data_IF_294562728543
#
_entry.id   IF_294562728543
#
_cell.length_a   1.000
_cell.length_b   1.000
_cell.length_c   1.000
_cell.angle_alpha   90.00
_cell.angle_beta   90.00
_cell.angle_gamma   90.00
#
_symmetry.space_group_name_H-M   'P 1'
#
loop_
_entity.id
_entity.type
_entity.pdbx_description
1 polymer ?
#
# COMPACT_ATOMS: atom_id res chain seq x y z
N UNK A 1 -10.05 1.44 -10.78
CA UNK A 1 -9.17 1.48 -11.85
C UNK A 1 -7.93 0.97 -11.80
N UNK A 2 -7.57 0.45 -13.13
CA UNK A 2 -6.57 -0.46 -13.16
C UNK A 2 -5.11 0.56 -13.92
N UNK A 3 -4.05 -0.52 -13.58
CA UNK A 3 -3.22 0.21 -13.64
C UNK A 3 -1.90 -0.67 -13.98
N UNK A 4 -0.71 -0.69 -14.65
CA UNK A 4 0.33 -1.47 -14.99
C UNK A 4 1.36 -1.22 -13.93
N UNK A 5 1.59 -2.28 -13.23
CA UNK A 5 3.03 -1.77 -12.66
C UNK A 5 4.61 -2.91 -13.13
N UNK A 6 5.72 -3.11 -12.92
CA UNK A 6 6.15 -3.80 -12.63
C UNK A 6 6.95 -4.25 -11.32
N UNK A 7 7.03 -5.75 -11.49
CA UNK A 7 7.42 -6.26 -10.10
C UNK A 7 8.32 -7.65 -10.30
N UNK A 8 9.54 -7.47 -10.48
CA UNK A 8 10.48 -8.42 -10.26
C UNK A 8 10.53 -8.41 -12.23
N UNK A 9 10.74 -7.44 -12.76
CA UNK A 9 11.26 -7.53 -14.44
C UNK A 9 9.70 -7.89 -14.61
N UNK A 10 8.37 -8.48 -14.34
CA UNK A 10 7.15 -8.90 -14.67
C UNK A 10 6.05 -7.52 -14.78
N UNK A 11 5.44 -7.19 -15.94
CA UNK A 11 4.33 -6.24 -16.03
C UNK A 11 3.32 -7.16 -15.21
N UNK A 12 2.68 -6.54 -14.46
CA UNK A 12 1.22 -6.77 -13.85
C UNK A 12 0.01 -5.92 -13.50
N UNK A 13 -0.87 -5.93 -13.64
CA UNK A 13 -1.98 -5.09 -13.34
C UNK A 13 -2.60 -5.38 -12.49
N UNK A 14 -3.38 -4.46 -11.73
CA UNK A 14 -3.60 -4.20 -10.80
C UNK A 14 -4.61 -3.31 -10.61
N UNK A 15 -5.93 -3.45 -9.84
CA UNK A 15 -7.28 -2.93 -10.05
C UNK A 15 -7.36 -2.19 -8.64
N UNK A 16 -7.19 -1.25 -8.51
CA UNK A 16 -7.38 -0.09 -7.27
C UNK A 16 -8.29 0.95 -7.44
N UNK A 17 -9.22 1.32 -6.20
CA UNK A 17 -9.66 2.05 -6.27
C UNK A 17 -9.05 3.61 -6.36
N UNK A 18 -8.93 4.99 -7.03
CA UNK A 18 -8.62 6.25 -7.08
C UNK A 18 -8.32 6.28 -5.76
N UNK A 19 -8.73 6.32 -4.55
CA UNK A 19 -7.87 6.65 -3.74
C UNK A 19 -6.87 6.08 -2.81
N UNK A 20 -6.74 4.94 -3.19
CA UNK A 20 -6.01 3.96 -3.13
C UNK A 20 -4.46 4.63 -3.58
N UNK A 21 -4.78 4.43 -5.00
CA UNK A 21 -3.48 5.19 -5.55
C UNK A 21 -2.96 6.11 -5.25
N UNK A 22 -4.07 7.05 -5.10
CA UNK A 22 -3.40 8.39 -4.49
C UNK A 22 -2.50 8.29 -3.05
N UNK A 23 -3.02 7.21 -2.18
CA UNK A 23 -2.69 7.27 -0.95
C UNK A 23 -1.39 6.66 -1.64
N UNK A 24 -1.16 5.32 -2.23
CA UNK A 24 0.15 4.95 -2.27
C UNK A 24 1.14 5.48 -2.96
N UNK A 25 0.87 6.51 -3.64
CA UNK A 25 1.67 7.26 -4.78
C UNK A 25 1.87 8.44 -3.19
N UNK A 26 1.58 8.91 -2.44
CA UNK A 26 2.03 9.71 -1.51
C UNK A 26 2.90 8.96 -0.42
N UNK A 27 3.10 7.20 -0.06
CA UNK A 27 3.53 6.69 0.89
C UNK A 27 4.42 6.24 0.48
N UNK A 28 4.68 6.15 -1.42
CA UNK A 28 5.64 6.36 -2.11
C UNK A 28 7.05 7.28 -1.79
N UNK A 29 6.13 8.69 -2.24
CA UNK A 29 6.76 10.44 -2.04
C UNK A 29 7.71 9.98 -0.94
N UNK A 30 6.83 9.86 0.22
CA UNK A 30 7.06 10.28 1.78
C UNK A 30 8.21 9.26 2.28
N UNK A 31 8.18 7.92 1.55
CA UNK A 31 9.35 6.97 1.70
C UNK A 31 10.62 6.87 0.64
N UNK A 32 10.55 7.76 -0.05
CA UNK A 32 11.30 8.20 -1.18
C UNK A 32 11.78 6.92 -2.02
N UNK A 33 10.58 6.70 -2.62
CA UNK A 33 11.04 5.70 -3.57
C UNK A 33 9.69 5.46 -4.55
N UNK A 34 10.04 4.91 -5.56
CA UNK A 34 8.75 5.17 -6.76
C UNK A 34 7.78 4.16 -6.36
N UNK A 35 6.84 3.76 -6.99
CA UNK A 35 5.74 3.23 -6.98
C UNK A 35 5.88 1.62 -7.31
N UNK A 36 6.82 1.70 -8.31
CA UNK A 36 6.52 -0.08 -8.77
C UNK A 36 8.09 -0.40 -7.29
N UNK A 37 8.62 0.16 -6.74
CA UNK A 37 9.82 -0.38 -5.68
C UNK A 37 8.65 -0.18 -4.84
N UNK A 38 7.50 0.12 -4.45
CA UNK A 38 6.69 0.50 -3.44
C UNK A 38 5.89 -0.82 -3.53
N UNK A 39 5.56 -1.12 -4.49
CA UNK A 39 4.63 -2.31 -4.88
C UNK A 39 5.63 -3.64 -4.86
N UNK A 40 6.32 -3.98 -5.26
CA UNK A 40 7.76 -4.67 -5.23
C UNK A 40 7.85 -5.07 -3.57
N UNK A 41 8.28 -4.38 -2.87
CA UNK A 41 8.14 -4.75 -1.44
C UNK A 41 6.81 -5.40 -0.78
N UNK A 42 5.32 -4.69 -0.89
CA UNK A 42 4.31 -5.06 -0.49
C UNK A 42 4.23 -6.78 -1.19
N UNK A 43 4.42 -6.75 -2.35
CA UNK A 43 4.36 -7.86 -3.21
C UNK A 43 5.09 -9.12 -2.44
N UNK A 44 6.40 -8.73 -2.37
CA UNK A 44 6.90 -10.26 -1.66
C UNK A 44 6.60 -10.04 -0.20
N UNK A 45 6.34 -9.58 0.55
CA UNK A 45 5.18 -9.56 2.08
C UNK A 45 3.72 -10.55 1.75
N UNK A 46 2.56 -10.20 0.61
CA UNK A 46 1.90 -10.84 0.51
C UNK A 46 1.54 -12.26 0.96
N UNK A 47 0.22 -12.41 0.95
CA UNK A 47 -0.32 -13.66 1.84
C UNK A 47 -1.20 -14.12 1.16
N UNK A 48 -1.81 -12.61 0.09
CA UNK A 48 -3.07 -12.94 -0.48
C UNK A 48 -2.58 -12.40 -1.45
N UNK A 49 -3.99 -12.12 -2.18
CA UNK A 49 -3.24 -11.41 -3.84
C UNK A 49 -3.22 -9.63 -3.78
N UNK A 50 -2.61 -9.23 -4.62
CA UNK A 50 -1.84 -8.09 -4.69
C UNK A 50 -2.71 -6.96 -4.49
N UNK A 51 -3.94 -6.80 -4.98
CA UNK A 51 -4.44 -5.74 -4.60
C UNK A 51 -5.25 -5.49 -3.22
N UNK A 52 -5.28 -6.61 -2.71
CA UNK A 52 -6.08 -6.72 -1.08
C UNK A 52 -4.58 -6.53 -0.45
N UNK A 53 -3.28 -6.82 -0.78
CA UNK A 53 -1.72 -6.82 0.05
C UNK A 53 -2.14 -5.07 -0.23
N UNK A 54 -1.98 -4.35 -1.47
CA UNK A 54 -2.12 -3.19 -1.39
C UNK A 54 -2.93 -2.61 -0.31
N UNK A 55 -4.15 -2.74 -0.29
CA UNK A 55 -5.22 -2.11 0.28
C UNK A 55 -5.07 -1.73 1.81
N UNK A 56 -4.70 -3.43 2.30
CA UNK A 56 -4.29 -3.50 3.51
C UNK A 56 -3.20 -2.74 4.09
N UNK A 57 -2.35 -2.62 3.60
CA UNK A 57 -0.72 -1.82 3.44
C UNK A 57 -1.21 -0.28 3.76
N UNK A 58 -2.21 0.51 3.01
CA UNK A 58 -2.50 1.55 2.82
C UNK A 58 -3.15 2.08 3.93
N UNK A 59 -4.43 1.13 4.55
CA UNK A 59 -5.39 1.35 5.88
C UNK A 59 -4.20 0.97 7.34
N UNK A 60 -3.60 0.03 7.11
CA UNK A 60 -2.07 0.10 8.15
C UNK A 60 -1.45 1.42 8.01
N UNK A 61 -1.04 2.15 7.16
CA UNK A 61 -0.33 2.79 7.13
C UNK A 61 -0.87 4.36 7.90
N UNK A 62 -1.93 4.27 7.44
CA UNK A 62 -2.80 5.62 8.06
C UNK A 62 -3.60 4.99 9.33
N UNK A 63 -3.82 4.18 9.76
CA UNK A 63 -4.44 4.14 11.16
C UNK A 63 -3.56 3.85 12.37
N UNK A 64 -2.20 3.75 11.84
CA UNK A 64 -1.09 3.58 13.06
C UNK A 64 -0.55 4.91 13.63
N UNK A 65 -0.50 5.93 13.19
CA UNK A 65 -0.60 6.87 14.29
C UNK A 65 -0.73 6.76 15.27
N UNK A 66 -1.02 6.64 15.67
CA UNK A 66 -1.01 6.98 16.67
C UNK A 66 -1.05 6.62 17.76
N UNK A 67 -0.82 6.58 16.92
CA UNK A 67 -0.54 6.56 18.12
C UNK A 67 -1.40 6.47 18.31
N UNK A 68 -0.81 6.48 18.57
CA UNK A 68 -1.07 6.06 19.68
C UNK A 68 -1.75 6.69 20.33
N UNK A 69 -1.33 6.38 20.52
CA UNK A 69 -2.52 6.25 21.29
C UNK A 69 -2.61 6.18 21.39
N UNK A 70 -3.41 6.13 21.48
CA UNK A 70 -3.69 5.50 22.10
C UNK A 70 -4.57 5.81 22.24
N UNK A 71 -5.02 5.49 22.06
CA UNK A 71 -5.67 4.90 22.57
C UNK A 71 -6.67 4.39 22.62
N UNK A 72 -6.17 4.76 21.36
CA UNK A 72 -6.44 4.04 22.21
C UNK A 72 -7.76 3.17 22.17
N UNK A 73 -7.63 3.15 21.96
CA UNK A 73 -7.95 2.59 22.24
C UNK A 73 -8.30 1.80 21.84
N UNK A 74 -8.07 2.01 21.86
CA UNK A 74 -8.49 1.02 21.44
C UNK A 74 -9.16 0.52 21.65
N UNK A 75 -9.36 0.82 21.17
CA UNK A 75 -9.37 -0.09 20.72
C UNK A 75 -9.71 -0.95 20.73
N UNK A 76 -9.93 -0.73 20.45
CA UNK A 76 -10.33 -1.12 20.28
C UNK A 76 -10.11 -1.90 20.28
#
# INVERSE_FOLDING_TARGET
MKRSVTIAGHRTSVSLEEEFWKALRAIAREDGQSINALVSTIDKQRTTNLSSAIRVFVLNRYQMPADHGGLGLSDN
#
